data_IF_939011833831
#
_entry.id   IF_939011833831
#
_cell.length_a   1.000
_cell.length_b   1.000
_cell.length_c   1.000
_cell.angle_alpha   90.00
_cell.angle_beta   90.00
_cell.angle_gamma   90.00
#
_symmetry.space_group_name_H-M   'P 1'
#
loop_
_entity.id
_entity.type
_entity.pdbx_description
1 polymer ?
#
# COMPACT_ATOMS: atom_id res chain seq x y z
N UNK A 1 -1.33 -5.19 -15.45
CA UNK A 1 -1.80 -5.49 -16.58
C UNK A 1 -1.55 -4.94 -17.86
N UNK A 2 -1.33 -5.54 -18.95
CA UNK A 2 -1.26 -4.74 -19.84
C UNK A 2 -2.42 -5.36 -20.91
N UNK A 3 -3.06 -3.94 -22.36
CA UNK A 3 -3.84 -4.11 -23.13
C UNK A 3 -2.91 -4.63 -24.72
N UNK A 4 -3.61 -5.48 -24.96
CA UNK A 4 -3.09 -6.28 -26.21
C UNK A 4 -4.49 -6.20 -27.09
N UNK A 5 -3.86 -5.43 -28.43
CA UNK A 5 -5.01 -5.40 -29.38
C UNK A 5 -4.86 -6.30 -30.55
N UNK A 6 -5.38 -6.94 -31.37
CA UNK A 6 -5.31 -8.18 -32.16
C UNK A 6 -4.30 -8.71 -32.56
N UNK A 7 -3.75 -9.21 -32.45
CA UNK A 7 -2.32 -8.91 -33.44
C UNK A 7 -1.43 -9.83 -32.97
N UNK A 8 0.30 -9.97 -33.57
CA UNK A 8 1.46 -10.63 -32.82
C UNK A 8 1.77 -9.17 -31.65
N UNK A 9 2.56 -9.99 -30.84
CA UNK A 9 2.66 -9.02 -29.51
C UNK A 9 4.24 -9.45 -29.51
N UNK A 10 5.24 -8.72 -28.77
CA UNK A 10 6.51 -9.29 -28.22
C UNK A 10 6.53 -8.89 -26.75
N UNK A 11 7.32 -9.51 -25.66
CA UNK A 11 7.67 -9.05 -24.49
C UNK A 11 8.93 -8.96 -24.50
N UNK A 12 9.77 -7.88 -24.37
CA UNK A 12 10.97 -7.52 -24.31
C UNK A 12 11.10 -7.70 -22.40
N UNK A 13 12.46 -8.78 -21.77
CA UNK A 13 12.43 -8.50 -20.70
C UNK A 13 13.96 -8.16 -20.65
N UNK A 14 14.40 -6.87 -20.19
CA UNK A 14 15.73 -6.74 -19.83
C UNK A 14 16.39 -7.20 -18.56
N UNK A 15 17.44 -7.33 -18.23
CA UNK A 15 17.83 -6.85 -16.89
C UNK A 15 19.10 -6.50 -16.50
N UNK A 16 18.99 -5.09 -15.93
CA UNK A 16 20.43 -4.40 -15.75
C UNK A 16 21.10 -5.02 -14.82
N UNK A 17 21.04 -5.22 -13.40
CA UNK A 17 21.91 -5.54 -12.98
C UNK A 17 21.63 -7.20 -12.16
N UNK A 18 22.13 -7.75 -11.49
CA UNK A 18 21.92 -9.36 -10.99
C UNK A 18 21.97 -10.16 -11.50
N UNK A 19 21.56 -11.38 -11.02
CA UNK A 19 20.77 -12.62 -11.33
C UNK A 19 19.75 -13.16 -11.30
N UNK A 20 18.87 -13.44 -11.76
CA UNK A 20 17.43 -14.12 -11.79
C UNK A 20 17.49 -15.44 -12.56
N UNK A 21 16.34 -15.96 -12.23
CA UNK A 21 15.62 -16.99 -13.05
C UNK A 21 14.21 -17.08 -13.32
N UNK A 22 14.24 -17.16 -14.55
CA UNK A 22 12.84 -16.79 -14.94
C UNK A 22 12.26 -18.05 -15.56
N UNK A 23 11.01 -18.11 -14.91
CA UNK A 23 10.13 -19.67 -14.75
C UNK A 23 9.22 -19.29 -15.92
N UNK A 24 7.79 -19.91 -15.72
CA UNK A 24 7.07 -19.89 -17.41
C UNK A 24 6.82 -17.80 -16.89
N UNK A 25 5.98 -17.61 -18.03
CA UNK A 25 4.89 -16.38 -18.15
C UNK A 25 4.13 -16.92 -18.45
N UNK A 26 2.99 -16.59 -17.85
CA UNK A 26 1.60 -16.48 -18.61
C UNK A 26 0.90 -15.61 -18.91
N UNK A 27 -0.14 -15.43 -19.72
CA UNK A 27 -0.50 -14.20 -20.22
C UNK A 27 -1.95 -15.03 -20.01
N UNK A 28 -2.75 -14.08 -19.45
CA UNK A 28 -4.19 -14.66 -18.33
C UNK A 28 -5.08 -13.26 -18.95
N UNK A 29 -6.37 -13.92 -19.91
CA UNK A 29 -7.67 -13.04 -19.82
C UNK A 29 -7.92 -12.52 -18.57
N UNK A 30 -8.43 -11.14 -18.37
CA UNK A 30 -9.18 -10.88 -17.11
C UNK A 30 -10.23 -11.64 -17.11
N UNK A 31 -10.50 -12.41 -15.64
CA UNK A 31 -11.49 -12.93 -15.14
C UNK A 31 -12.83 -11.64 -15.10
N UNK A 32 -14.01 -11.68 -16.05
CA UNK A 32 -14.71 -10.54 -16.22
C UNK A 32 -15.96 -11.18 -14.36
N UNK A 33 -15.38 -9.89 -13.66
CA UNK A 33 -16.16 -9.84 -12.74
C UNK A 33 -17.94 -9.28 -12.83
N UNK A 34 -18.47 -10.17 -11.86
CA UNK A 34 -20.28 -9.78 -11.91
C UNK A 34 -20.29 -8.13 -11.50
N UNK A 35 -21.41 -7.71 -12.30
CA UNK A 35 -21.55 -6.24 -11.65
C UNK A 35 -22.12 -6.32 -10.54
N UNK A 36 -21.96 -5.22 -9.54
CA UNK A 36 -22.57 -5.44 -8.52
C UNK A 36 -24.05 -4.54 -8.59
N UNK A 37 -25.47 -4.91 -8.60
CA UNK A 37 -26.43 -4.38 -8.53
C UNK A 37 -27.11 -3.48 -7.68
N UNK A 38 -25.82 -3.07 -6.56
CA UNK A 38 -26.72 -2.12 -5.28
C UNK A 38 -27.47 -2.52 -4.94
N UNK A 39 -27.28 -3.64 -4.47
CA UNK A 39 -28.35 -4.57 -2.94
C UNK A 39 -27.51 -5.88 -2.60
N UNK A 40 -27.58 -5.82 -1.06
CA UNK A 40 -26.97 -6.88 -0.45
C UNK A 40 -28.35 -7.16 0.24
N UNK A 41 -27.77 -8.81 -0.09
CA UNK A 41 -29.03 -9.93 1.11
C UNK A 41 -28.29 -9.65 2.65
N UNK A 42 -29.78 -9.70 3.11
CA UNK A 42 -29.79 -9.85 4.52
C UNK A 42 -28.85 -10.72 5.20
N UNK A 43 -27.76 -10.41 6.10
CA UNK A 43 -26.61 -11.70 6.81
C UNK A 43 -27.81 -11.66 7.92
N UNK A 44 -28.88 -12.57 7.85
CA UNK A 44 -29.83 -13.28 8.72
C UNK A 44 -28.79 -14.19 10.10
N UNK A 45 -28.98 -13.68 11.16
CA UNK A 45 -28.07 -14.63 11.63
C UNK A 45 -27.07 -14.44 12.89
N UNK A 46 -26.95 -14.78 13.68
CA UNK A 46 -25.39 -14.95 14.91
C UNK A 46 -24.14 -15.21 14.61
N UNK A 47 -23.95 -16.00 13.64
CA UNK A 47 -22.16 -16.32 13.50
C UNK A 47 -21.38 -15.41 13.40
N UNK A 48 -20.26 -14.99 14.42
CA UNK A 48 -19.66 -14.49 13.82
C UNK A 48 -17.91 -15.37 14.32
N UNK A 49 -17.42 -15.10 12.81
CA UNK A 49 -16.08 -15.50 12.57
C UNK A 49 -14.77 -14.58 12.40
N UNK A 50 -13.57 -14.96 13.41
CA UNK A 50 -12.78 -13.61 13.95
C UNK A 50 -11.60 -14.46 13.33
N UNK A 51 -10.91 -13.77 12.52
CA UNK A 51 -9.29 -14.46 11.75
C UNK A 51 -8.32 -13.51 11.96
N UNK A 52 -7.15 -13.59 12.72
CA UNK A 52 -6.27 -12.74 13.21
C UNK A 52 -5.26 -12.35 11.58
N UNK A 53 -4.90 -11.14 11.75
CA UNK A 53 -4.12 -10.74 10.53
C UNK A 53 -3.11 -11.17 10.20
N UNK A 54 -2.65 -11.97 11.47
CA UNK A 54 -1.19 -12.69 11.45
C UNK A 54 -0.88 -13.94 10.87
N UNK A 55 -2.26 -14.74 11.03
CA UNK A 55 -2.77 -16.18 11.01
C UNK A 55 -2.71 -16.04 9.36
N UNK A 56 -1.85 -15.21 8.65
CA UNK A 56 -2.73 -16.47 7.23
C UNK A 56 -2.46 -17.48 7.00
N UNK A 57 -3.08 -18.26 6.03
CA UNK A 57 -2.70 -19.70 5.57
C UNK A 57 -1.40 -19.38 4.03
N UNK A 58 -1.66 -18.40 3.16
CA UNK A 58 -1.08 -18.30 2.52
C UNK A 58 -0.57 -17.03 1.48
N UNK A 59 0.80 -16.91 1.18
CA UNK A 59 1.25 -15.53 0.99
C UNK A 59 1.64 -15.91 -0.98
N UNK A 60 1.09 -14.66 -1.75
CA UNK A 60 2.04 -15.32 -2.87
C UNK A 60 3.65 -13.93 -2.97
N UNK A 61 4.37 -13.64 -1.73
CA UNK A 61 5.29 -13.10 -1.68
C UNK A 61 5.97 -13.04 0.14
N UNK A 62 7.39 -13.84 -0.23
CA UNK A 62 7.66 -14.38 1.41
C UNK A 62 7.81 -12.86 1.86
N UNK A 63 7.86 -11.74 1.46
CA UNK A 63 8.72 -10.74 2.08
C UNK A 63 7.35 -10.62 3.12
N UNK A 64 6.02 -10.37 2.89
CA UNK A 64 4.63 -11.10 3.72
C UNK A 64 5.09 -11.16 5.26
N UNK A 65 4.42 -10.64 6.47
CA UNK A 65 5.34 -11.58 7.48
C UNK A 65 4.23 -10.56 8.77
N UNK A 66 4.27 -11.35 9.51
CA UNK A 66 3.63 -10.21 10.68
C UNK A 66 4.43 -9.47 11.55
N UNK A 67 3.71 -8.54 12.37
CA UNK A 67 4.63 -7.76 13.12
C UNK A 67 3.67 -7.74 14.83
N UNK A 68 4.66 -7.31 15.68
CA UNK A 68 4.48 -7.17 16.90
C UNK A 68 3.58 -5.48 17.30
N UNK A 69 2.42 -5.65 17.18
CA UNK A 69 2.21 -4.18 17.33
C UNK A 69 1.40 -4.00 18.65
N UNK A 70 2.27 -2.77 19.49
CA UNK A 70 1.71 -2.48 20.41
C UNK A 70 0.55 -1.14 20.76
N UNK A 71 -0.19 -1.09 19.91
CA UNK A 71 -1.61 -0.42 20.07
C UNK A 71 -2.55 -0.81 20.76
N UNK A 72 -3.18 -0.48 21.44
CA UNK A 72 -4.29 -0.94 22.52
C UNK A 72 -5.77 -1.71 22.15
N UNK A 73 -6.14 -1.29 20.43
CA UNK A 73 -7.00 -1.41 19.80
C UNK A 73 -6.71 -3.06 19.43
N UNK A 74 -5.57 -3.26 19.36
CA UNK A 74 -4.80 -4.46 18.34
C UNK A 74 -5.19 -5.80 19.56
N UNK A 75 -5.65 -6.87 18.97
CA UNK A 75 -6.18 -8.52 19.76
C UNK A 75 -5.11 -9.58 19.03
N UNK A 76 -4.69 -10.26 20.05
CA UNK A 76 -4.15 -9.68 21.19
C UNK A 76 -3.21 -9.16 21.44
N UNK A 77 -3.28 -8.17 22.41
CA UNK A 77 -2.66 -6.81 23.49
C UNK A 77 -1.75 -7.77 24.73
N UNK A 78 -0.38 -7.41 24.41
CA UNK A 78 0.42 -8.02 25.17
C UNK A 78 1.25 -6.98 25.56
N UNK A 79 1.22 -6.39 27.12
CA UNK A 79 2.39 -5.39 27.67
C UNK A 79 3.98 -5.96 27.84
N UNK A 80 4.05 -7.17 28.22
CA UNK A 80 5.41 -7.75 28.41
C UNK A 80 6.19 -8.22 27.29
N UNK A 81 5.25 -9.47 26.62
CA UNK A 81 5.79 -10.31 25.56
C UNK A 81 5.50 -9.53 24.37
N UNK A 82 6.59 -10.05 23.47
CA UNK A 82 6.50 -9.51 21.81
C UNK A 82 5.94 -10.71 21.33
N UNK A 83 4.74 -10.55 20.52
CA UNK A 83 3.29 -11.39 20.36
C UNK A 83 3.21 -10.71 18.88
N UNK A 84 3.29 -11.69 17.85
CA UNK A 84 2.91 -11.10 16.42
C UNK A 84 0.99 -11.30 16.59
N UNK A 85 0.85 -9.67 16.10
CA UNK A 85 -0.77 -9.95 16.47
C UNK A 85 -1.42 -9.03 15.26
N UNK A 86 -0.33 -8.74 14.20
CA UNK A 86 -1.18 -7.79 12.92
C UNK A 86 -0.36 -8.40 11.53
N UNK A 87 -0.52 -8.22 10.35
CA UNK A 87 -0.53 -8.20 9.04
C UNK A 87 0.39 -7.32 9.23
N UNK A 88 1.55 -6.94 9.30
CA UNK A 88 2.62 -5.65 9.13
C UNK A 88 2.89 -5.05 7.75
N UNK A 89 1.72 -3.59 7.67
CA UNK A 89 1.51 -2.53 7.17
C UNK A 89 2.78 -2.79 5.36
N UNK A 90 4.52 -2.22 6.12
CA UNK A 90 5.27 -1.91 5.20
C UNK A 90 5.58 -3.30 3.67
N UNK A 91 5.33 -4.71 5.00
CA UNK A 91 5.20 -5.89 4.07
C UNK A 91 4.25 -6.16 3.42
N UNK A 92 3.26 -6.11 3.42
CA UNK A 92 1.92 -5.38 2.63
C UNK A 92 1.58 -4.22 1.92
N UNK A 93 2.54 -3.82 1.47
CA UNK A 93 2.41 -2.82 0.55
C UNK A 93 2.39 -2.54 -0.89
N UNK A 94 2.88 -3.26 -1.39
CA UNK A 94 3.70 -3.68 -2.69
C UNK A 94 2.32 -3.66 -3.68
N UNK A 95 1.60 -3.38 -5.08
CA UNK A 95 0.80 -3.78 -6.14
C UNK A 95 1.15 -5.09 -6.24
N UNK A 96 -0.13 -6.02 -6.16
CA UNK A 96 -0.08 -7.41 -6.36
C UNK A 96 0.38 -8.55 -5.03
N UNK A 97 0.59 -7.86 -4.28
CA UNK A 97 0.87 -8.42 -2.92
C UNK A 97 -0.27 -9.05 -2.44
N UNK A 98 -0.06 -10.10 -2.27
CA UNK A 98 -1.99 -11.20 -2.06
C UNK A 98 -1.82 -11.99 -0.43
N UNK A 99 -2.49 -11.82 0.27
CA UNK A 99 -2.86 -12.52 1.62
C UNK A 99 -3.82 -13.62 1.27
N UNK A 100 -4.14 -14.91 1.67
CA UNK A 100 -4.97 -15.62 2.08
C UNK A 100 -5.03 -16.09 3.39
N UNK A 101 -6.24 -16.10 3.61
CA UNK A 101 -6.55 -16.96 5.21
C UNK A 101 -8.17 -17.88 4.91
N UNK A 102 -7.77 -19.29 5.61
CA UNK A 102 -8.93 -20.18 5.57
C UNK A 102 -9.90 -19.62 6.75
N UNK A 103 -10.88 -20.38 6.47
CA UNK A 103 -11.93 -20.03 7.75
C UNK A 103 -13.01 -21.09 7.12
N UNK A 104 -13.98 -21.36 8.44
CA UNK A 104 -14.87 -21.92 8.60
C UNK A 104 -16.03 -21.44 8.95
N UNK A 105 -16.91 -21.90 7.98
CA UNK A 105 -18.80 -21.31 8.30
C UNK A 105 -19.39 -22.54 9.14
N UNK A 106 -20.12 -22.41 10.20
CA UNK A 106 -20.94 -23.31 10.24
C UNK A 106 -22.22 -23.55 9.86
N UNK A 107 -23.04 -22.66 9.46
CA UNK A 107 -24.57 -22.20 8.82
C UNK A 107 -23.96 -21.45 7.68
N UNK A 108 -24.63 -22.48 6.51
CA UNK A 108 -24.79 -21.46 5.20
C UNK A 108 -26.20 -20.34 5.06
N UNK A 109 -25.76 -19.28 4.79
CA UNK A 109 -26.13 -17.99 4.69
C UNK A 109 -25.65 -16.90 4.10
N UNK A 110 -26.05 -15.66 3.80
CA UNK A 110 -25.07 -14.21 3.86
C UNK A 110 -24.62 -14.02 4.96
N UNK A 111 -22.86 -13.35 4.71
CA UNK A 111 -22.77 -12.59 5.50
C UNK A 111 -21.84 -11.71 5.20
N UNK A 112 -21.40 -10.50 6.29
CA UNK A 112 -20.52 -9.28 6.29
C UNK A 112 -19.21 -9.79 6.74
N UNK A 113 -18.84 -8.88 5.82
CA UNK A 113 -17.02 -8.71 6.23
C UNK A 113 -16.87 -7.23 6.80
N UNK A 114 -16.23 -7.31 7.93
CA UNK A 114 -15.13 -6.31 8.29
C UNK A 114 -14.00 -6.44 8.31
N UNK A 115 -13.04 -5.47 8.70
CA UNK A 115 -11.68 -5.82 9.17
C UNK A 115 -11.41 -4.43 9.96
N UNK A 116 -10.50 -5.07 10.93
CA UNK A 116 -9.87 -3.95 11.88
C UNK A 116 -8.36 -3.96 11.35
N UNK A 117 -8.48 -2.59 10.94
CA UNK A 117 -7.09 -2.35 9.60
C UNK A 117 -6.80 -0.83 9.93
N UNK A 118 -5.42 -0.26 10.00
CA UNK A 118 -4.78 0.97 9.96
C UNK A 118 -3.96 1.00 8.40
N UNK A 119 -4.66 2.16 7.89
CA UNK A 119 -3.38 2.63 6.84
C UNK A 119 -3.50 4.20 7.01
N UNK A 120 -2.30 4.51 7.45
CA UNK A 120 -1.54 6.05 8.39
C UNK A 120 -0.89 6.88 7.14
N UNK A 121 -0.62 5.96 5.66
CA UNK A 121 0.94 6.51 4.86
C UNK A 121 -0.01 7.44 4.07
N UNK A 122 -1.23 7.17 3.38
CA UNK A 122 -1.76 8.05 2.05
C UNK A 122 -2.39 8.95 2.80
N UNK A 123 -2.46 9.93 3.65
CA UNK A 123 -3.38 10.76 4.38
C UNK A 123 -4.32 11.56 3.31
N UNK A 124 -5.51 10.93 3.76
CA UNK A 124 -7.27 11.57 3.21
C UNK A 124 -7.19 10.80 1.79
N UNK A 125 -6.19 9.57 1.64
CA UNK A 125 -6.00 8.83 0.26
C UNK A 125 -6.28 7.23 0.30
N UNK A 126 -7.34 6.35 -0.13
CA UNK A 126 -7.38 5.58 0.01
C UNK A 126 -6.01 4.12 -0.19
N UNK A 127 -5.98 2.92 0.18
CA UNK A 127 -5.47 2.00 -0.11
C UNK A 127 -6.64 0.99 -1.04
N UNK A 128 -5.91 0.41 -2.43
CA UNK A 128 -7.30 -0.12 -3.10
C UNK A 128 -6.82 -2.03 -2.97
N UNK A 129 -8.00 -2.64 -2.41
CA UNK A 129 -7.54 -3.99 -2.68
C UNK A 129 -8.82 -5.01 -3.64
N UNK A 130 -8.02 -5.76 -4.03
CA UNK A 130 -9.34 -6.91 -4.73
C UNK A 130 -9.68 -7.80 -3.64
N UNK A 131 -10.71 -7.94 -2.68
CA UNK A 131 -11.33 -9.14 -2.02
C UNK A 131 -11.97 -10.26 -2.77
N UNK A 132 -11.49 -11.59 -2.56
CA UNK A 132 -11.59 -12.54 -3.14
C UNK A 132 -12.10 -13.54 -1.94
N UNK A 133 -13.48 -14.50 -2.43
CA UNK A 133 -13.93 -15.08 -1.17
C UNK A 133 -13.44 -16.62 -2.30
N UNK A 134 -13.21 -17.68 -2.13
CA UNK A 134 -12.58 -18.88 -2.24
C UNK A 134 -11.95 -18.69 -4.19
N UNK A 135 -11.24 -17.71 -3.83
CA UNK A 135 -10.38 -17.55 -4.89
C UNK A 135 -10.87 -16.24 -6.14
N UNK A 136 -12.21 -16.07 -5.84
CA UNK A 136 -13.41 -15.28 -6.96
C UNK A 136 -13.40 -13.73 -5.87
N UNK A 137 -13.44 -13.14 -6.76
CA UNK A 137 -14.11 -11.80 -6.43
C UNK A 137 -15.41 -11.59 -6.32
N UNK A 138 -16.03 -11.56 -5.30
CA UNK A 138 -17.58 -11.84 -5.72
C UNK A 138 -18.52 -11.18 -6.64
N UNK A 139 -18.03 -9.49 -6.56
CA UNK A 139 -18.61 -9.05 -7.59
C UNK A 139 -18.04 -7.55 -7.87
N UNK A 140 -18.35 -6.26 -8.87
CA UNK A 140 -17.49 -5.26 -8.61
C UNK A 140 -17.49 -4.36 -7.41
N UNK A 141 -18.06 -4.41 -6.52
CA UNK A 141 -17.98 -4.18 -5.40
C UNK A 141 -16.56 -4.58 -4.58
N UNK A 142 -16.58 -5.53 -4.73
CA UNK A 142 -15.22 -6.36 -4.05
C UNK A 142 -13.93 -6.43 -4.77
N UNK A 143 -13.90 -5.59 -6.15
CA UNK A 143 -13.30 -5.47 -6.96
C UNK A 143 -12.29 -3.95 -6.67
N UNK A 144 -11.51 -3.92 -6.67
CA UNK A 144 -10.58 -2.59 -5.98
C UNK A 144 -11.08 -1.93 -4.81
N UNK A 145 -11.65 -2.78 -3.99
CA UNK A 145 -12.40 -1.98 -2.67
C UNK A 145 -11.43 -1.13 -1.96
N UNK A 146 -12.34 0.21 -1.71
CA UNK A 146 -11.21 1.66 -0.80
C UNK A 146 -11.07 1.09 0.11
N UNK A 147 -9.81 0.53 0.62
CA UNK A 147 -9.33 0.80 2.33
C UNK A 147 -9.16 2.10 2.73
N UNK A 148 -10.32 3.42 3.32
CA UNK A 148 -10.05 4.45 3.90
C UNK A 148 -8.80 4.75 4.50
N UNK A 149 -8.39 5.58 4.57
CA UNK A 149 -7.17 6.31 5.23
C UNK A 149 -7.20 6.11 6.77
N UNK A 150 -6.84 5.93 7.59
CA UNK A 150 -7.21 6.09 9.45
C UNK A 150 -5.72 6.05 9.98
N UNK A 151 -5.75 7.28 10.88
CA UNK A 151 -4.63 7.22 11.87
C UNK A 151 -4.31 6.17 13.31
N UNK A 152 -5.17 4.88 13.22
CA UNK A 152 -5.55 4.30 14.10
C UNK A 152 -6.55 3.49 13.45
N UNK A 153 -6.19 2.15 14.19
CA UNK A 153 -6.93 0.99 13.80
C UNK A 153 -8.14 1.40 14.27
N UNK A 154 -9.18 0.81 13.28
CA UNK A 154 -10.58 1.09 12.54
C UNK A 154 -10.64 -0.23 12.42
N UNK A 155 -12.14 -0.85 13.17
CA UNK A 155 -12.97 -2.12 12.60
C UNK A 155 -13.68 -1.16 11.62
N UNK A 156 -13.95 -1.16 10.20
CA UNK A 156 -15.05 -1.14 9.13
C UNK A 156 -15.43 -2.39 8.47
N UNK A 157 -16.80 -2.66 8.42
CA UNK A 157 -17.73 -2.95 7.54
C UNK A 157 -17.26 -2.86 6.25
N UNK A 158 -17.41 -3.58 5.06
CA UNK A 158 -17.31 -3.44 3.43
C UNK A 158 -18.74 -3.00 3.15
N UNK A 159 -18.21 -1.61 2.98
CA UNK A 159 -20.15 -1.31 2.04
C UNK A 159 -19.41 -0.28 0.93
N UNK A 160 -20.90 -0.37 -0.39
CA UNK A 160 -20.75 0.30 -1.47
C UNK A 160 -20.82 1.52 -1.27
N UNK A 161 -20.51 2.25 -2.47
CA UNK A 161 -20.86 3.83 -2.67
C UNK A 161 -21.79 4.44 -1.69
N UNK A 162 -22.81 3.59 -1.89
CA UNK A 162 -23.88 4.69 -0.89
C UNK A 162 -24.17 4.52 0.97
N UNK A 163 -22.91 3.49 1.29
CA UNK A 163 -23.02 3.02 2.54
C UNK A 163 -23.84 1.94 3.09
N UNK A 164 -24.42 1.36 2.00
CA UNK A 164 -24.76 -0.12 2.36
C UNK A 164 -23.70 -0.97 2.61
N UNK A 165 -23.83 -2.08 3.57
CA UNK A 165 -23.17 -3.44 4.38
C UNK A 165 -23.37 -4.15 2.93
N UNK A 166 -21.45 -4.27 2.33
CA UNK A 166 -22.17 -5.73 1.30
C UNK A 166 -22.02 -6.87 2.44
N UNK A 167 -22.95 -7.93 1.43
CA UNK A 167 -23.13 -9.34 2.12
C UNK A 167 -22.54 -10.26 0.76
N UNK A 168 -22.01 -11.42 1.53
CA UNK A 168 -21.84 -12.72 0.18
C UNK A 168 -22.45 -13.69 0.90
N UNK A 169 -22.90 -14.89 0.19
CA UNK A 169 -23.45 -15.43 0.27
C UNK A 169 -22.36 -17.01 0.35
N UNK A 170 -22.17 -17.70 1.60
CA UNK A 170 -21.05 -18.77 1.88
C UNK A 170 -22.17 -20.05 2.68
N UNK A 171 -21.52 -21.11 2.22
CA UNK A 171 -22.21 -22.23 1.87
C UNK A 171 -21.08 -22.94 3.33
N UNK A 172 -22.06 -23.70 4.37
CA UNK A 172 -21.30 -24.44 5.57
C UNK A 172 -20.46 -25.25 4.96
N UNK A 173 -18.88 -25.04 5.55
CA UNK A 173 -18.03 -25.46 5.21
C UNK A 173 -16.64 -24.35 5.04
N UNK A 174 -15.19 -25.16 4.71
CA UNK A 174 -14.17 -24.44 4.40
C UNK A 174 -14.49 -23.32 3.54
N UNK A 175 -13.81 -22.42 3.90
CA UNK A 175 -13.73 -21.05 2.80
C UNK A 175 -12.57 -20.58 2.74
N UNK A 176 -11.96 -19.82 1.91
CA UNK A 176 -10.92 -18.66 2.00
C UNK A 176 -11.54 -17.22 1.71
N UNK A 177 -10.68 -16.47 2.26
CA UNK A 177 -10.84 -15.13 2.00
C UNK A 177 -9.30 -14.37 1.93
N UNK A 178 -9.33 -13.78 1.08
CA UNK A 178 -8.15 -12.73 0.49
C UNK A 178 -7.86 -11.74 -0.04
N UNK A 179 -7.17 -11.10 0.27
CA UNK A 179 -6.88 -9.47 0.11
C UNK A 179 -5.17 -9.55 -0.85
N UNK A 180 -5.57 -8.57 -1.89
CA UNK A 180 -4.95 -7.82 -2.88
C UNK A 180 -4.37 -6.72 -3.02
N UNK A 181 -3.40 -6.22 -2.97
CA UNK A 181 -3.37 -4.67 -3.20
C UNK A 181 -3.42 -4.76 -4.64
N UNK A 182 -4.28 -3.61 -4.87
CA UNK A 182 -4.26 -2.62 -6.65
C UNK A 182 -4.25 -1.75 -6.65
N UNK A 183 -3.42 -1.23 -7.49
CA UNK A 183 -3.38 -0.12 -7.82
C UNK A 183 -4.20 0.38 -9.43
N UNK A 184 -5.09 -0.64 -9.66
CA UNK A 184 -6.19 -0.07 -11.02
C UNK A 184 -6.86 1.14 -11.02
N UNK A 185 -7.12 1.48 -9.93
CA UNK A 185 -8.27 2.72 -10.28
C UNK A 185 -7.16 4.17 -10.27
N UNK A 186 -6.19 4.08 -9.78
CA UNK A 186 -4.70 5.16 -10.16
C UNK A 186 -4.43 4.91 -11.38
N UNK A 187 -3.84 3.44 -12.04
CA UNK A 187 -3.00 3.59 -12.98
C UNK A 187 -2.92 4.23 -13.73
N UNK A 188 -3.69 5.04 -14.62
CA UNK A 188 -3.98 5.84 -15.55
C UNK A 188 -2.99 7.70 -15.01
N UNK A 189 -3.31 7.75 -13.65
CA UNK A 189 -2.42 8.76 -13.06
C UNK A 189 -1.00 8.72 -13.14
N UNK A 190 -0.32 7.15 -12.61
CA UNK A 190 0.65 6.89 -12.65
C UNK A 190 1.52 6.81 -14.32
N UNK A 191 0.95 6.41 -15.27
CA UNK A 191 0.91 6.52 -17.01
C UNK A 191 1.13 7.92 -17.18
N UNK A 192 -0.08 8.80 -17.41
CA UNK A 192 0.42 9.94 -17.14
C UNK A 192 1.63 10.50 -16.57
N UNK A 193 1.55 10.50 -15.76
CA UNK A 193 2.85 11.33 -14.73
C UNK A 193 4.43 10.49 -15.45
N UNK A 194 4.19 9.83 -15.73
CA UNK A 194 5.52 8.91 -17.00
C UNK A 194 5.33 9.77 -18.19
N UNK A 195 4.73 10.04 -18.87
CA UNK A 195 4.11 10.34 -20.07
C UNK A 195 5.13 11.51 -20.09
N UNK A 196 4.42 12.82 -19.06
CA UNK A 196 5.27 13.68 -18.42
C UNK A 196 6.52 13.59 -18.03
N UNK A 197 7.15 13.46 -17.43
CA UNK A 197 8.29 12.93 -17.05
C UNK A 197 9.18 12.81 -18.28
N UNK A 198 9.17 11.81 -19.22
CA UNK A 198 9.28 11.58 -20.41
C UNK A 198 9.58 12.72 -21.61
N UNK A 199 8.67 13.77 -21.64
CA UNK A 199 8.26 14.58 -22.81
C UNK A 199 8.93 15.84 -21.89
N UNK A 200 8.95 15.79 -20.52
CA UNK A 200 9.82 16.81 -20.06
C UNK A 200 11.49 16.83 -20.19
N UNK A 201 11.95 15.39 -20.36
CA UNK A 201 13.24 15.22 -20.18
C UNK A 201 13.43 15.32 -21.54
N UNK A 202 13.07 14.77 -23.08
CA UNK A 202 13.06 14.98 -24.00
C UNK A 202 13.06 16.83 -24.61
N UNK A 203 12.21 17.31 -23.84
CA UNK A 203 12.14 19.04 -23.57
C UNK A 203 13.50 19.41 -23.25
N UNK A 204 13.75 19.00 -21.87
CA UNK A 204 15.31 19.57 -21.64
C UNK A 204 16.49 19.01 -22.06
N UNK A 205 16.50 17.88 -23.20
CA UNK A 205 17.27 17.57 -24.06
C UNK A 205 17.42 18.55 -25.03
N UNK A 206 16.19 18.68 -25.84
CA UNK A 206 16.13 19.64 -26.70
C UNK A 206 16.81 20.95 -26.82
N UNK A 207 16.19 21.87 -25.34
CA UNK A 207 16.68 23.20 -24.94
C UNK A 207 18.37 22.63 -24.86
N UNK A 208 19.03 21.63 -24.08
CA UNK A 208 20.28 21.65 -24.09
C UNK A 208 21.15 21.82 -25.29
N UNK A 209 20.12 20.98 -26.15
CA UNK A 209 21.07 21.11 -28.02
C UNK A 209 21.22 22.39 -28.44
N UNK A 210 19.89 23.26 -28.11
CA UNK A 210 20.24 24.53 -28.39
C UNK A 210 20.89 25.96 -27.50
N UNK A 211 20.91 25.38 -26.11
CA UNK A 211 21.40 26.32 -25.20
C UNK A 211 22.89 26.17 -24.86
N UNK A 212 22.99 25.12 -25.44
CA UNK A 212 24.31 24.42 -24.53
C UNK A 212 24.31 23.93 -22.78
N UNK A 213 25.06 22.83 -22.22
CA UNK A 213 25.25 22.80 -21.25
C UNK A 213 25.44 24.13 -19.74
N UNK A 214 25.85 24.97 -20.12
CA UNK A 214 26.28 26.13 -19.13
C UNK A 214 25.62 27.57 -20.11
N UNK A 215 24.28 27.92 -20.19
CA UNK A 215 23.69 28.94 -20.75
C UNK A 215 24.18 30.40 -20.29
N UNK A 216 25.37 30.98 -21.19
CA UNK A 216 25.30 32.30 -20.24
C UNK A 216 24.50 33.53 -20.23
N UNK A 217 24.20 34.09 -18.78
CA UNK A 217 23.50 34.93 -18.26
C UNK A 217 23.06 36.24 -19.34
N UNK A 218 24.09 36.34 -19.94
CA UNK A 218 24.30 37.70 -21.47
C UNK A 218 24.06 37.43 -22.46
N UNK A 219 23.58 36.20 -22.62
CA UNK A 219 23.23 35.74 -24.09
C UNK A 219 21.79 35.47 -24.36
N UNK A 220 21.52 36.71 -24.91
CA UNK A 220 19.81 36.33 -25.41
C UNK A 220 19.92 35.24 -26.60
N UNK A 221 19.24 34.12 -25.95
CA UNK A 221 18.77 32.74 -26.51
C UNK A 221 17.23 32.88 -26.47
N UNK A 222 16.91 33.93 -27.87
CA UNK A 222 15.32 33.54 -28.15
C UNK A 222 15.06 32.15 -28.40
N UNK A 223 14.55 31.29 -27.35
CA UNK A 223 14.24 29.85 -27.07
C UNK A 223 13.16 29.30 -28.70
N UNK A 224 12.11 30.72 -28.09
CA UNK A 224 11.13 30.49 -29.35
C UNK A 224 11.26 30.49 -30.51
N UNK A 225 12.48 31.02 -31.21
CA UNK A 225 13.25 31.05 -32.60
C UNK A 225 13.47 29.63 -32.83
N UNK A 226 13.88 28.70 -32.30
CA UNK A 226 14.57 27.57 -32.20
C UNK A 226 13.23 26.31 -32.12
N UNK A 227 13.25 26.54 -30.90
CA UNK A 227 12.12 25.83 -30.05
C UNK A 227 10.26 25.75 -30.54
N UNK A 228 10.05 25.61 -31.41
CA UNK A 228 8.58 25.90 -32.01
C UNK A 228 7.44 26.13 -30.75
N UNK A 229 6.23 26.81 -30.69
CA UNK A 229 5.32 26.59 -29.12
C UNK A 229 6.21 26.00 -27.73
N UNK A 230 7.31 26.28 -27.83
CA UNK A 230 7.80 25.72 -25.95
C UNK A 230 7.24 26.53 -25.14
N UNK A 231 6.55 27.69 -25.17
CA UNK A 231 5.48 28.09 -24.49
C UNK A 231 3.97 27.33 -24.15
N UNK A 232 3.49 27.00 -25.30
CA UNK A 232 2.56 26.48 -25.28
C UNK A 232 2.72 25.17 -24.79
N UNK A 233 3.52 24.05 -24.91
CA UNK A 233 4.19 22.76 -24.60
C UNK A 233 4.47 22.85 -22.91
N UNK A 234 4.71 23.96 -22.47
CA UNK A 234 5.04 23.75 -20.91
C UNK A 234 3.60 23.98 -20.34
N UNK A 235 3.07 24.85 -21.27
CA UNK A 235 1.32 24.93 -20.59
C UNK A 235 0.39 23.66 -20.79
N UNK A 236 0.76 23.04 -21.44
CA UNK A 236 -0.18 21.66 -21.84
C UNK A 236 -0.07 20.74 -20.79
N UNK A 237 1.80 20.35 -20.38
CA UNK A 237 2.18 19.66 -19.32
C UNK A 237 1.84 20.26 -17.99
N UNK A 238 1.31 21.45 -17.48
CA UNK A 238 1.27 22.17 -16.51
C UNK A 238 -0.51 22.08 -16.44
N UNK A 239 -1.47 21.98 -17.37
CA UNK A 239 -2.40 21.44 -17.80
C UNK A 239 -3.09 19.57 -17.65
N UNK A 240 -2.04 19.13 -17.98
CA UNK A 240 -2.12 17.69 -18.07
C UNK A 240 -1.98 17.41 -16.62
N UNK A 241 -0.84 17.66 -15.54
CA UNK A 241 -0.80 17.74 -14.53
C UNK A 241 -1.87 18.08 -13.31
N UNK A 242 -2.59 19.60 -13.77
CA UNK A 242 -3.93 19.89 -12.75
C UNK A 242 -5.05 18.74 -13.15
N UNK A 243 -5.20 18.80 -14.37
CA UNK A 243 -6.39 17.22 -14.80
C UNK A 243 -5.79 16.06 -13.92
N UNK A 244 -5.19 15.96 -13.83
CA UNK A 244 -4.87 14.40 -13.26
C UNK A 244 -5.25 14.96 -11.48
N UNK A 245 -4.32 16.05 -10.78
CA UNK A 245 -5.19 16.64 -9.75
C UNK A 245 -6.34 16.20 -9.45
N UNK A 246 -7.13 17.20 -9.89
CA UNK A 246 -8.92 16.88 -10.33
C UNK A 246 -9.48 15.68 -10.26
N UNK A 247 -8.85 14.67 -11.27
CA UNK A 247 -9.22 13.40 -11.29
C UNK A 247 -9.23 12.44 -9.99
N UNK A 248 -8.01 12.74 -9.53
CA UNK A 248 -7.67 12.37 -7.96
C UNK A 248 -8.59 12.23 -7.24
N UNK A 249 -9.09 13.58 -6.83
CA UNK A 249 -10.36 14.21 -5.83
C UNK A 249 -11.47 13.17 -5.63
N UNK A 250 -12.05 12.64 -6.47
CA UNK A 250 -12.99 11.41 -6.16
C UNK A 250 -13.08 10.11 -5.51
N UNK A 251 -11.61 10.37 -5.49
CA UNK A 251 -10.99 8.85 -4.33
C UNK A 251 -10.31 9.87 -2.81
N UNK A 252 -10.22 10.87 -3.02
CA UNK A 252 -9.93 11.86 -1.33
C UNK A 252 -11.11 12.09 -0.57
N UNK A 253 -10.68 11.71 0.62
CA UNK A 253 -11.90 11.90 1.85
C UNK A 253 -11.82 13.57 1.95
N UNK A 254 -11.11 14.31 1.19
CA UNK A 254 -10.65 15.69 1.16
C UNK A 254 -11.25 16.29 -0.17
N UNK A 255 -12.56 17.39 0.76
CA UNK A 255 -12.91 18.30 -1.05
C UNK A 255 -12.19 18.91 -2.00
N UNK A 256 -11.01 19.28 -1.59
CA UNK A 256 -10.11 20.42 -2.40
C UNK A 256 -8.78 20.29 -2.31
N UNK A 257 -8.18 19.44 -1.87
CA UNK A 257 -6.89 19.00 -1.64
C UNK A 257 -6.34 17.42 -1.67
N UNK A 258 -6.02 16.96 -2.38
CA UNK A 258 -5.18 15.77 -2.58
C UNK A 258 -3.78 15.55 -1.94
N UNK A 259 -3.55 15.24 -0.79
CA UNK A 259 -2.10 15.24 -0.04
C UNK A 259 -1.31 14.31 -0.38
N UNK A 260 -1.78 13.64 -1.09
CA UNK A 260 -0.68 12.34 -1.91
C UNK A 260 0.13 13.02 -3.38
N UNK A 261 -0.97 14.34 -3.70
CA UNK A 261 -0.84 15.13 -5.11
C UNK A 261 -0.25 16.10 -5.02
N UNK A 262 0.47 16.77 -3.88
CA UNK A 262 0.87 18.03 -3.43
C UNK A 262 2.13 18.33 -4.25
N UNK A 263 3.24 16.92 -4.07
CA UNK A 263 4.23 17.67 -5.19
C UNK A 263 4.06 17.57 -6.54
N UNK A 264 3.01 16.77 -7.20
CA UNK A 264 2.25 16.82 -8.58
C UNK A 264 1.99 18.36 -9.01
N UNK A 265 1.35 19.55 -7.98
CA UNK A 265 0.86 20.39 -7.84
C UNK A 265 1.70 21.42 -8.12
N UNK A 266 2.94 21.22 -7.33
CA UNK A 266 4.29 22.05 -7.48
C UNK A 266 4.81 21.82 -8.70
N UNK A 267 5.34 20.45 -9.05
CA UNK A 267 5.41 20.28 -10.61
C UNK A 267 4.92 21.36 -12.00
N UNK A 268 3.54 21.42 -11.69
CA UNK A 268 2.19 21.78 -12.60
C UNK A 268 2.56 23.62 -12.43
N UNK A 269 2.57 23.89 -10.89
CA UNK A 269 3.15 25.15 -10.61
C UNK A 269 4.62 25.81 -11.32
N UNK A 270 5.53 24.88 -11.10
CA UNK A 270 7.11 24.58 -11.74
C UNK A 270 6.78 25.41 -13.23
N UNK A 271 6.58 24.39 -13.90
CA UNK A 271 6.36 24.27 -15.40
C UNK A 271 5.23 25.53 -16.03
N UNK A 272 4.34 26.00 -15.04
CA UNK A 272 3.44 27.22 -15.85
C UNK A 272 4.67 28.28 -15.31
N UNK A 273 5.67 28.37 -14.26
CA UNK A 273 6.33 29.43 -14.28
C UNK A 273 7.84 29.74 -15.26
N UNK A 274 8.04 28.48 -15.69
CA UNK A 274 8.56 28.33 -17.15
C UNK A 274 8.25 28.60 -18.26
N UNK A 275 6.93 28.41 -18.47
CA UNK A 275 6.07 28.75 -19.65
C UNK A 275 6.21 30.17 -19.89
N UNK A 276 5.67 31.32 -18.32
CA UNK A 276 5.59 32.54 -17.99
C UNK A 276 6.93 33.23 -18.97
N UNK A 277 7.82 32.25 -18.50
CA UNK A 277 9.36 33.33 -18.79
C UNK A 277 10.31 32.52 -19.92
N UNK A 278 9.78 31.97 -21.05
CA UNK A 278 10.67 30.77 -21.72
C UNK A 278 12.25 31.22 -22.11
N UNK A 279 12.55 32.78 -22.46
CA UNK A 279 13.86 32.86 -22.87
C UNK A 279 14.90 32.65 -21.17
N UNK A 280 13.90 32.36 -20.35
CA UNK A 280 15.04 31.95 -18.74
C UNK A 280 15.48 30.68 -18.34
N UNK A 281 14.26 30.20 -19.66
CA UNK A 281 14.51 28.49 -19.18
C UNK A 281 15.76 27.95 -19.42
N UNK A 282 16.74 28.27 -20.41
CA UNK A 282 18.40 28.08 -20.21
C UNK A 282 19.24 28.52 -19.26
N UNK A 283 18.78 28.98 -18.20
CA UNK A 283 19.50 29.22 -16.99
C UNK A 283 18.57 28.55 -15.52
N UNK A 284 17.61 28.12 -16.10
CA UNK A 284 16.81 27.17 -15.14
C UNK A 284 16.18 25.97 -15.60
N UNK A 285 17.52 25.44 -16.66
CA UNK A 285 17.16 24.04 -17.10
C UNK A 285 17.00 22.90 -16.21
N UNK A 286 17.81 22.96 -15.15
CA UNK A 286 18.32 22.02 -14.22
C UNK A 286 16.89 22.03 -13.31
N UNK A 287 15.33 23.21 -13.47
CA UNK A 287 14.53 22.99 -12.42
C UNK A 287 13.47 21.87 -13.35
N UNK A 288 13.64 21.47 -14.95
CA UNK A 288 13.01 20.64 -15.63
C UNK A 288 13.04 19.39 -14.95
N UNK A 289 14.41 18.43 -15.07
CA UNK A 289 14.84 17.27 -14.66
C UNK A 289 16.15 17.05 -13.72
N UNK A 290 16.85 17.77 -13.56
CA UNK A 290 18.17 17.70 -12.56
C UNK A 290 18.24 17.65 -11.48
N UNK A 291 17.39 18.83 -10.91
CA UNK A 291 17.28 19.73 -9.26
C UNK A 291 16.47 18.50 -8.74
N UNK A 292 17.24 18.42 -7.24
CA UNK A 292 16.37 18.22 -6.24
C UNK A 292 14.59 18.69 -6.43
N UNK A 293 15.07 19.93 -6.67
CA UNK A 293 13.63 20.82 -7.03
C UNK A 293 12.91 20.53 -8.92
N UNK A 294 13.39 19.79 -9.15
CA UNK A 294 13.32 19.59 -10.68
C UNK A 294 11.69 19.34 -11.05
N UNK A 295 11.00 19.77 -12.06
CA UNK A 295 9.55 19.04 -12.46
C UNK A 295 9.47 17.51 -12.02
N UNK A 296 10.54 16.82 -12.61
CA UNK A 296 10.61 15.07 -12.45
C UNK A 296 10.75 14.50 -11.17
N UNK A 297 11.35 15.58 -10.19
CA UNK A 297 11.79 15.03 -9.02
C UNK A 297 10.34 15.32 -8.60
N UNK A 298 9.46 15.86 -8.57
CA UNK A 298 8.21 16.41 -7.70
C UNK A 298 7.18 15.24 -8.02
N UNK A 299 7.47 14.98 -9.85
CA UNK A 299 6.86 13.89 -10.03
C UNK A 299 6.67 12.81 -9.53
N UNK A 300 8.56 12.37 -9.91
CA UNK A 300 8.63 11.17 -8.84
C UNK A 300 8.44 10.50 -7.40
N UNK A 301 8.78 11.71 -6.94
CA UNK A 301 7.81 12.06 -5.22
C UNK A 301 6.14 11.99 -5.20
N UNK A 302 5.54 12.34 -6.51
CA UNK A 302 4.10 12.17 -6.67
C UNK A 302 3.86 10.71 -6.69
N UNK A 303 4.79 9.81 -7.21
CA UNK A 303 4.57 8.18 -8.05
C UNK A 303 4.59 7.36 -6.68
N UNK A 304 6.08 7.81 -6.06
CA UNK A 304 6.39 7.16 -4.26
C UNK A 304 5.48 7.27 -3.48
N UNK A 305 4.30 8.59 -3.27
CA UNK A 305 3.53 8.52 -2.55
C UNK A 305 2.30 7.68 -2.92
N UNK A 306 2.26 8.02 -4.37
CA UNK A 306 0.91 6.60 -4.79
C UNK A 306 0.73 5.42 -4.44
N UNK A 307 2.38 4.83 -4.61
CA UNK A 307 2.41 3.34 -4.39
C UNK A 307 2.58 3.05 -3.20
N UNK A 308 2.77 3.69 -1.95
CA UNK A 308 2.86 3.59 -0.98
C UNK A 308 1.53 2.99 -0.32
N UNK A 309 1.34 1.85 -0.06
CA UNK A 309 -0.19 1.17 0.02
C UNK A 309 0.58 -0.03 1.04
N UNK A 310 0.48 0.68 2.10
CA UNK A 310 0.90 0.54 3.76
C UNK A 310 -0.22 -0.10 4.18
N UNK A 311 -0.91 -1.24 4.24
CA UNK A 311 -1.83 -1.45 5.08
C UNK A 311 -1.77 -3.03 6.01
N UNK A 312 -1.84 -2.50 7.44
CA UNK A 312 -1.97 -3.19 8.63
C UNK A 312 -3.10 -3.74 8.49
N UNK A 313 -3.20 -5.13 8.94
CA UNK A 313 -4.31 -5.61 9.78
C UNK A 313 -4.79 -6.81 10.99
N UNK A 314 -5.02 -6.00 11.65
CA UNK A 314 -5.44 -7.04 12.93
C UNK A 314 -6.19 -8.14 13.14
N UNK A 315 -7.45 -7.77 12.33
CA UNK A 315 -8.57 -8.69 12.25
C UNK A 315 -9.54 -8.60 11.32
N UNK A 316 -9.83 -9.74 10.73
CA UNK A 316 -11.15 -9.94 9.70
C UNK A 316 -12.36 -10.43 10.21
N UNK A 317 -13.32 -10.06 10.06
CA UNK A 317 -14.56 -10.62 10.58
C UNK A 317 -15.30 -10.76 9.74
N UNK A 318 -15.93 -12.18 10.10
CA UNK A 318 -16.91 -12.80 9.05
C UNK A 318 -18.26 -12.58 9.53
N UNK A 319 -18.91 -12.30 9.32
CA UNK A 319 -20.35 -12.15 10.57
C UNK A 319 -21.69 -11.89 9.81
N UNK A 320 -23.40 -12.20 10.89
CA UNK A 320 -24.10 -12.26 10.52
C UNK A 320 -24.78 -11.30 11.24
N UNK A 321 -25.39 -10.26 10.74
CA UNK A 321 -26.76 -9.44 11.49
C UNK A 321 -26.86 -9.11 13.22
N UNK A 322 -27.34 -10.12 13.75
CA UNK A 322 -27.33 -10.46 15.25
C UNK A 322 -26.16 -10.92 15.79
N UNK A 323 -24.70 -10.61 15.46
CA UNK A 323 -23.33 -11.02 15.83
C UNK A 323 -23.09 -9.38 15.81
N UNK A 324 -22.32 -9.23 16.93
CA UNK A 324 -21.89 -8.02 17.84
C UNK A 324 -20.41 -8.01 17.70
N UNK A 325 -19.98 -7.46 16.65
CA UNK A 325 -18.64 -7.19 16.65
C UNK A 325 -17.71 -6.45 17.84
N UNK A 326 -16.39 -6.64 17.91
CA UNK A 326 -15.35 -6.50 19.41
C UNK A 326 -15.70 -4.98 19.44
N UNK A 327 -16.21 -4.12 20.42
CA UNK A 327 -15.80 -3.04 20.42
C UNK A 327 -14.23 -2.68 20.91
N UNK A 328 -13.94 -1.34 20.73
CA UNK A 328 -12.20 -0.91 21.23
C UNK A 328 -12.74 -0.69 23.03
N UNK A 329 -11.08 -1.09 23.35
CA UNK A 329 -11.08 -1.00 24.72
C UNK A 329 -11.67 0.63 25.06
N UNK A 330 -12.16 0.61 26.20
CA UNK A 330 -12.51 1.93 26.58
C UNK A 330 -11.40 2.90 27.07
N UNK A 331 -11.43 3.99 27.16
CA UNK A 331 -9.93 5.20 27.22
C UNK A 331 -9.52 4.35 28.78
N UNK A 332 -10.00 4.43 30.22
CA UNK A 332 -9.46 3.69 31.62
C UNK A 332 -8.45 2.46 31.09
N UNK A 333 -9.08 1.43 30.31
CA UNK A 333 -8.64 -0.08 29.86
C UNK A 333 -7.50 0.70 29.18
N UNK A 334 -7.87 1.43 28.07
CA UNK A 334 -6.64 2.10 27.11
C UNK A 334 -5.28 2.41 27.97
N UNK A 335 -5.67 3.41 28.97
CA UNK A 335 -4.56 3.85 29.69
C UNK A 335 -4.34 3.30 30.22
N UNK A 336 -4.91 1.92 31.18
CA UNK A 336 -4.12 0.92 32.29
C UNK A 336 -3.40 0.06 31.66
N UNK A 337 -3.73 -0.66 30.33
CA UNK A 337 -2.85 -1.23 29.31
C UNK A 337 -1.58 -0.33 28.75
N UNK A 338 -1.70 0.83 28.36
CA UNK A 338 -0.12 1.72 28.01
C UNK A 338 0.75 1.89 29.35
N UNK A 339 -0.21 2.32 30.66
CA UNK A 339 1.11 2.10 31.79
C UNK A 339 1.47 1.27 31.89
N UNK A 340 0.74 0.02 32.00
CA UNK A 340 1.20 -1.91 31.87
C UNK A 340 2.59 -1.90 30.78
N UNK A 341 2.17 -1.75 29.36
CA UNK A 341 3.77 -1.36 28.92
C UNK A 341 4.52 -0.81 29.15
N UNK A 342 4.19 0.65 29.64
CA UNK A 342 5.19 1.60 29.66
C UNK A 342 6.10 0.46 31.55
N UNK A 343 5.58 0.30 32.44
CA UNK A 343 6.17 -0.36 33.08
C UNK A 343 6.88 -1.41 32.79
N UNK A 344 6.25 -2.11 32.08
CA UNK A 344 7.16 -3.54 31.51
C UNK A 344 8.09 -3.12 30.25
N UNK A 345 7.93 -1.68 30.29
CA UNK A 345 9.34 -1.42 29.27
C UNK A 345 10.63 -1.01 29.94
N UNK A 346 10.26 -0.82 31.34
CA UNK A 346 11.95 -1.10 31.92
C UNK A 346 12.40 -2.18 32.71
N UNK A 347 11.48 -3.24 32.14
CA UNK A 347 11.77 -4.91 32.52
C UNK A 347 12.28 -5.48 30.97
N UNK A 348 11.95 -5.19 30.00
CA UNK A 348 12.44 -5.22 28.40
C UNK A 348 13.55 -5.39 28.47
N UNK A 349 14.03 -6.68 28.50
CA UNK A 349 15.63 -6.48 28.18
C UNK A 349 15.95 -7.03 26.39
N UNK A 350 14.95 -6.52 25.20
CA UNK A 350 15.05 -6.99 24.42
C UNK A 350 16.54 -6.14 23.49
N UNK A 351 17.07 -5.35 23.93
CA UNK A 351 18.76 -4.86 23.51
C UNK A 351 19.71 -5.40 24.09
N UNK A 352 19.10 -6.45 25.71
CA UNK A 352 20.05 -7.01 26.81
C UNK A 352 21.16 -7.94 25.53
N UNK A 353 22.02 -8.30 25.21
CA UNK A 353 23.13 -9.01 24.97
C UNK A 353 23.36 -9.81 26.12
N UNK A 354 22.67 -11.30 25.98
CA UNK A 354 23.09 -11.78 27.40
C UNK A 354 24.24 -12.48 26.62
N UNK A 355 25.31 -12.47 27.87
CA UNK A 355 27.07 -13.14 27.87
C UNK A 355 26.40 -14.27 28.18
N UNK A 356 27.18 -14.66 26.97
CA UNK A 356 27.58 -16.35 26.21
C UNK A 356 28.45 -16.77 27.04
N UNK A 357 27.48 -17.64 28.02
CA UNK A 357 28.54 -18.70 28.54
C UNK A 357 28.88 -19.77 27.30
N UNK A 358 30.09 -20.31 27.94
CA UNK A 358 30.69 -21.42 27.20
C UNK A 358 29.90 -22.57 26.82
N UNK A 359 28.30 -22.73 27.36
CA UNK A 359 27.72 -23.75 27.40
C UNK A 359 26.42 -23.90 26.35
N UNK A 360 26.44 -22.47 25.74
CA UNK A 360 24.98 -22.43 24.72
C UNK A 360 25.48 -22.34 23.19
N UNK A 361 25.14 -22.86 22.28
CA UNK A 361 24.85 -22.48 20.77
C UNK A 361 24.87 -20.64 20.51
N UNK A 362 25.51 -20.19 19.97
CA UNK A 362 24.93 -19.03 19.75
C UNK A 362 24.31 -19.28 17.98
N UNK A 363 23.68 -18.74 18.02
CA UNK A 363 22.90 -18.79 16.39
C UNK A 363 22.76 -17.20 16.16
N UNK A 364 23.38 -17.01 14.73
CA UNK A 364 23.40 -15.46 14.40
C UNK A 364 21.71 -15.85 13.31
N UNK A 365 20.93 -14.42 13.09
CA UNK A 365 19.83 -14.40 12.14
C UNK A 365 19.68 -13.43 11.68
N UNK A 366 19.63 -12.81 10.92
CA UNK A 366 19.67 -11.60 9.84
C UNK A 366 17.50 -11.73 10.07
N UNK A 367 17.05 -11.01 11.17
CA UNK A 367 16.03 -10.89 11.24
C UNK A 367 15.33 -9.89 12.11
N UNK A 368 14.63 -8.83 12.66
CA UNK A 368 14.16 -7.86 13.28
C UNK A 368 14.23 -8.58 14.21
N UNK A 369 14.52 -7.58 15.44
CA UNK A 369 14.51 -7.95 16.94
C UNK A 369 13.30 -9.04 17.41
N UNK A 370 12.24 -8.10 17.51
CA UNK A 370 11.11 -9.07 17.55
C UNK A 370 11.15 -10.44 17.40
N UNK A 371 11.16 -10.74 15.52
CA UNK A 371 11.49 -12.31 15.61
C UNK A 371 12.50 -12.76 16.49
N UNK A 372 13.82 -12.42 16.43
CA UNK A 372 14.62 -12.68 17.74
C UNK A 372 14.15 -13.02 18.65
N UNK A 373 13.26 -12.34 19.16
CA UNK A 373 12.49 -12.52 20.74
C UNK A 373 11.94 -13.50 20.95
N UNK A 374 11.27 -13.81 19.96
CA UNK A 374 10.13 -14.58 19.08
C UNK A 374 10.81 -15.87 19.27
N UNK A 375 11.85 -16.37 18.61
CA UNK A 375 12.62 -17.23 18.61
C UNK A 375 13.40 -17.68 20.06
N UNK A 376 13.85 -17.15 20.63
CA UNK A 376 14.69 -17.35 22.23
C UNK A 376 13.59 -17.49 22.88
N UNK A 377 12.11 -17.17 22.88
CA UNK A 377 10.92 -17.42 23.95
C UNK A 377 10.27 -19.09 23.53
N UNK A 378 10.40 -19.35 21.88
CA UNK A 378 10.35 -20.83 21.82
C UNK A 378 11.60 -21.75 21.49
N UNK A 379 12.44 -21.29 22.27
CA UNK A 379 13.85 -21.78 22.78
C UNK A 379 13.61 -22.44 23.88
N UNK A 380 13.83 -21.12 24.67
CA UNK A 380 13.48 -21.25 26.26
C UNK A 380 12.23 -22.38 26.65
N UNK A 381 11.38 -21.99 26.26
CA UNK A 381 9.66 -22.89 26.47
C UNK A 381 9.33 -24.04 25.84
N UNK A 382 10.36 -24.35 24.57
CA UNK A 382 10.04 -25.68 23.47
C UNK A 382 11.38 -26.87 23.27
N UNK A 383 12.31 -25.77 23.11
CA UNK A 383 13.27 -26.38 22.27
C UNK A 383 14.66 -27.04 23.48
N UNK A 384 14.40 -26.28 24.48
CA UNK A 384 15.88 -26.18 25.68
C UNK A 384 14.93 -27.23 26.32
N UNK A 385 13.78 -27.24 27.12
CA UNK A 385 13.60 -28.19 27.87
C UNK A 385 13.26 -29.57 27.04
N UNK A 386 13.40 -29.58 25.62
CA UNK A 386 12.95 -30.75 24.94
C UNK A 386 14.47 -31.35 25.17
N UNK A 387 15.52 -30.94 24.92
CA UNK A 387 16.46 -31.26 24.06
C UNK A 387 17.56 -31.61 24.94
N UNK A 388 17.57 -30.58 26.13
CA UNK A 388 18.97 -30.40 27.52
C UNK A 388 20.06 -29.20 27.06
N UNK A 389 19.45 -28.87 25.54
CA UNK A 389 20.63 -27.70 24.58
C UNK A 389 20.22 -26.23 24.93
N UNK A 390 21.25 -25.72 25.48
CA UNK A 390 21.13 -23.70 25.70
C UNK A 390 21.39 -23.55 24.59
N UNK A 391 20.49 -22.61 24.33
CA UNK A 391 21.19 -21.65 22.51
C UNK A 391 20.82 -20.25 22.82
#
# INVERSE_FOLDING_TARGET
KVQLTKGKHSIELSVDEGNFLLGNISLEAPVAVEEYKGSSDKADGKELITIQGEDYTTTNDSAIHGVAEYDTSVDPYQAKDTVLNTLDSDSFSTAGRKVTYEFEVKTAGNYKIAANYRQSEKTDFPVFCDVAIDGKVPNSAFKDYSMAYTTKYKTATMQDSKGEDLSVHLEAGKHTISYTISMNPISYIMEEIDEVMSDVNDLALEITKVAGTNADKYRDLKLSKYIPNLEKTLYSYSDRLTKLEKSAVKWSDSDKNVAVMSSLIIAAKQLKSLADSPDSIPYRIDELSTSSNSVNHYLATTIDNLIANDLAIDRIYIYQDGAKLPSKPGFFKSCAMNISRFVASFTDQAYSTKNTNSDHIQVWVNRSSQYVQIMQKMIDEKFTPKTGINV
#
